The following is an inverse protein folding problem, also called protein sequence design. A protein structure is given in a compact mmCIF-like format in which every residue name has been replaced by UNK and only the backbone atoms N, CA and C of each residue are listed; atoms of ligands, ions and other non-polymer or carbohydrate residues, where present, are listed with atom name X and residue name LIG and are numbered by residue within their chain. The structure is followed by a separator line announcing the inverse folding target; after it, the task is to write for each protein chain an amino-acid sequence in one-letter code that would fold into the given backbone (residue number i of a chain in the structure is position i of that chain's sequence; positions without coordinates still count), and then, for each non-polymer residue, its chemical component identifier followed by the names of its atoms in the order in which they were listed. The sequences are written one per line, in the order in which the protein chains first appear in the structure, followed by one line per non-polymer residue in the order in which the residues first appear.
data_IF_778119177772
#
_entry.id   IF_778119177772
#
_cell.length_a   1.000
_cell.length_b   1.000
_cell.length_c   1.000
_cell.angle_alpha   90.00
_cell.angle_beta   90.00
_cell.angle_gamma   90.00
#
_symmetry.space_group_name_H-M   'P 1'
#
loop_
_entity.id
_entity.type
_entity.pdbx_description
1 polymer ?
#
# COMPACT_ATOMS: atom_id res chain seq x y z
N UNK A 1 -9.61 5.91 41.13
CA UNK A 1 -9.64 4.35 40.53
C UNK A 1 -9.07 4.30 39.15
N UNK A 2 -8.61 3.03 39.03
CA UNK A 2 -7.78 2.07 38.21
C UNK A 2 -7.99 2.22 37.02
N UNK A 3 -7.64 2.48 35.88
CA UNK A 3 -7.93 2.60 34.17
C UNK A 3 -8.51 1.56 33.76
N UNK A 4 -8.34 0.04 34.68
CA UNK A 4 -9.01 -0.88 33.92
C UNK A 4 -10.34 -0.84 34.38
N UNK A 5 -10.85 0.08 35.90
CA UNK A 5 -12.19 -0.16 36.16
C UNK A 5 -12.66 1.08 35.15
N UNK A 6 -12.50 2.42 34.43
CA UNK A 6 -12.80 2.81 33.53
C UNK A 6 -13.71 2.22 32.31
N UNK A 7 -12.38 1.03 32.09
CA UNK A 7 -12.84 0.32 30.78
C UNK A 7 -13.86 -0.42 30.96
N UNK A 8 -14.41 -0.96 32.17
CA UNK A 8 -15.62 -1.61 32.46
C UNK A 8 -16.73 -0.97 32.48
N UNK A 9 -16.81 0.38 32.83
CA UNK A 9 -17.49 1.32 33.42
C UNK A 9 -18.27 1.76 31.55
N UNK A 10 -17.19 1.70 30.75
CA UNK A 10 -17.66 2.64 29.00
C UNK A 10 -17.86 1.71 28.26
N UNK A 11 -17.30 0.53 28.10
CA UNK A 11 -17.20 -0.38 27.23
C UNK A 11 -17.94 -1.85 27.50
N UNK A 12 -18.08 -1.89 28.62
CA UNK A 12 -19.06 -2.82 29.09
C UNK A 12 -18.14 -4.12 29.04
N UNK A 13 -17.97 -4.49 28.16
CA UNK A 13 -16.73 -5.85 27.78
C UNK A 13 -15.45 -5.47 26.69
N UNK A 14 -14.58 -6.36 26.79
CA UNK A 14 -13.29 -6.16 25.83
C UNK A 14 -13.84 -6.58 24.22
N UNK A 15 -14.64 -7.27 24.46
CA UNK A 15 -14.86 -7.22 22.96
C UNK A 15 -15.43 -5.52 22.05
N UNK A 16 -16.74 -5.33 22.85
CA UNK A 16 -16.78 -3.87 22.61
C UNK A 16 -16.13 -2.88 22.81
N UNK A 17 -14.88 -3.40 23.25
CA UNK A 17 -14.34 -2.13 23.32
C UNK A 17 -13.63 -2.34 22.10
N UNK A 18 -13.18 -3.98 21.97
CA UNK A 18 -12.70 -3.50 20.52
C UNK A 18 -13.20 -3.29 19.20
N UNK A 19 -14.46 -3.67 19.43
CA UNK A 19 -14.85 -3.52 18.04
C UNK A 19 -14.92 -2.04 17.64
N UNK A 20 -15.18 -1.36 18.97
CA UNK A 20 -15.44 0.83 19.28
C UNK A 20 -14.17 1.40 18.86
N UNK A 21 -13.45 1.05 19.18
CA UNK A 21 -12.01 1.60 18.85
C UNK A 21 -11.39 1.01 17.91
N UNK A 22 -11.34 0.00 17.71
CA UNK A 22 -10.15 -0.79 16.73
C UNK A 22 -10.83 -1.07 15.33
N UNK A 23 -12.07 -1.78 15.71
CA UNK A 23 -12.49 -2.22 14.37
C UNK A 23 -13.13 -1.11 13.55
N UNK A 24 -14.00 0.15 14.05
CA UNK A 24 -14.43 0.85 13.73
C UNK A 24 -13.51 1.89 13.17
N UNK A 25 -11.87 1.90 13.53
CA UNK A 25 -11.19 2.82 12.42
C UNK A 25 -10.71 2.01 11.44
N UNK A 26 -10.23 1.23 11.34
CA UNK A 26 -9.46 -0.03 10.45
C UNK A 26 -9.80 -0.04 9.28
N UNK A 27 -10.95 -0.10 8.57
CA UNK A 27 -11.70 0.61 6.86
C UNK A 27 -10.86 1.75 7.01
N UNK A 28 -11.26 2.79 7.24
CA UNK A 28 -10.98 4.14 6.66
C UNK A 28 -9.43 4.28 6.88
N UNK A 29 -8.67 3.79 8.22
CA UNK A 29 -7.10 4.13 8.10
C UNK A 29 -6.58 3.11 7.10
N UNK A 30 -7.07 1.79 6.66
CA UNK A 30 -6.27 1.16 5.45
C UNK A 30 -6.89 1.96 4.18
N UNK A 31 -8.00 2.47 4.05
CA UNK A 31 -8.50 3.27 2.68
C UNK A 31 -7.27 4.37 2.46
N UNK A 32 -6.93 5.21 3.36
CA UNK A 32 -6.33 6.44 3.43
C UNK A 32 -4.97 6.27 3.26
N UNK A 33 -4.45 4.37 4.07
CA UNK A 33 -2.88 4.51 3.72
C UNK A 33 -2.53 3.85 2.62
N UNK A 34 -3.19 2.79 2.02
CA UNK A 34 -2.93 2.32 0.85
C UNK A 34 -3.84 3.11 -0.65
N UNK A 35 -4.31 3.82 -0.03
CA UNK A 35 -4.36 5.04 -1.40
C UNK A 35 -3.52 5.65 -1.35
N UNK A 36 -2.33 6.02 -0.88
CA UNK A 36 -0.78 6.23 -1.06
C UNK A 36 -0.09 5.33 -1.74
N UNK A 37 -0.56 4.13 -1.98
CA UNK A 37 0.45 3.16 -3.11
C UNK A 37 -0.04 2.96 -3.86
N UNK A 38 0.78 2.63 -4.97
CA UNK A 38 0.24 1.46 -6.16
C UNK A 38 0.35 0.20 -5.56
N UNK A 39 -0.69 -0.72 -6.40
CA UNK A 39 -0.20 -2.03 -6.21
C UNK A 39 1.19 -2.41 -6.01
N UNK A 40 2.16 -1.87 -6.81
CA UNK A 40 3.30 -2.57 -6.99
C UNK A 40 4.05 -1.91 -5.75
N UNK A 41 4.43 -0.99 -5.78
CA UNK A 41 4.66 -0.27 -4.40
C UNK A 41 4.19 -1.00 -3.27
N UNK A 42 2.81 -1.74 -2.93
CA UNK A 42 2.04 -2.40 -1.48
C UNK A 42 2.52 -3.52 -1.38
N UNK A 43 3.34 -3.98 -2.25
CA UNK A 43 4.02 -5.61 -2.47
C UNK A 43 5.43 -5.45 -1.69
N UNK A 44 5.96 -4.35 -3.22
CA UNK A 44 7.42 -4.32 -2.90
C UNK A 44 7.79 -3.62 -1.56
N UNK A 45 7.03 -2.37 -1.10
CA UNK A 45 6.76 -1.96 -0.11
C UNK A 45 6.38 -2.15 1.01
N UNK A 46 5.97 -3.45 1.49
CA UNK A 46 4.95 -3.68 2.16
C UNK A 46 5.24 -3.86 3.47
N UNK A 47 6.41 -3.68 4.22
CA UNK A 47 7.04 -3.55 5.86
C UNK A 47 6.71 -1.93 5.35
N UNK A 48 6.98 -0.70 4.75
CA UNK A 48 6.61 0.33 5.04
C UNK A 48 5.12 0.71 5.23
N UNK A 49 4.70 -0.25 4.15
CA UNK A 49 2.53 -0.18 3.91
C UNK A 49 2.38 -0.39 5.27
N UNK A 50 2.75 -1.45 5.95
CA UNK A 50 2.57 -2.01 7.67
C UNK A 50 2.49 -1.01 8.70
N UNK A 51 3.70 -0.37 8.58
CA UNK A 51 4.29 0.47 9.38
C UNK A 51 3.50 1.66 9.20
N UNK A 52 3.17 2.28 8.49
CA UNK A 52 2.15 3.17 7.94
C UNK A 52 1.33 3.36 8.25
N UNK A 53 0.48 2.10 8.39
CA UNK A 53 -0.76 1.58 8.66
C UNK A 53 -0.79 1.06 10.37
N UNK A 54 0.18 0.88 10.50
CA UNK A 54 0.55 0.59 12.37
C UNK A 54 0.01 1.85 13.15
N UNK A 55 0.77 3.18 12.23
CA UNK A 55 0.92 4.33 12.74
C UNK A 55 -0.68 5.41 12.52
N UNK A 56 -1.37 4.91 11.72
CA UNK A 56 -2.30 5.52 11.28
C UNK A 56 -3.65 5.04 12.75
N UNK A 57 -3.26 3.48 12.68
CA UNK A 57 -4.23 3.18 13.70
C UNK A 57 -3.89 3.58 15.39
N UNK A 58 -2.16 3.76 15.24
CA UNK A 58 -1.82 4.43 16.65
C UNK A 58 -2.18 5.53 17.29
N UNK A 59 -2.40 6.47 16.05
CA UNK A 59 -2.93 7.90 16.09
C UNK A 59 -4.60 7.78 15.86
N UNK A 60 -5.50 6.91 15.29
CA UNK A 60 -7.04 7.14 15.49
C UNK A 60 -7.13 6.47 16.31
N UNK A 61 -6.78 5.62 17.40
CA UNK A 61 -7.08 4.52 18.56
C UNK A 61 -6.63 5.71 19.64
N UNK A 62 -7.89 6.20 20.18
CA UNK A 62 -7.43 6.93 21.50
C UNK A 62 -8.74 6.26 22.72
N UNK A 63 -7.41 5.85 23.54
CA UNK A 63 -8.55 5.13 24.67
C UNK A 63 -7.02 4.38 25.50
N UNK A 64 -8.18 3.40 26.26
CA UNK A 64 -7.02 2.38 27.37
C UNK A 64 -6.41 1.37 26.58
N UNK A 65 -6.24 1.24 25.12
CA UNK A 65 -5.55 0.17 24.58
C UNK A 65 -4.32 0.52 23.78
N UNK A 66 -3.19 0.10 23.57
CA UNK A 66 -1.98 0.21 22.53
C UNK A 66 -2.28 -0.55 21.53
N UNK A 67 -2.06 -0.05 20.73
CA UNK A 67 -2.10 -1.04 19.42
C UNK A 67 0.06 -1.87 19.03
N UNK A 68 0.06 -2.56 19.45
CA UNK A 68 1.66 -3.12 19.37
C UNK A 68 2.16 -3.30 17.87
N UNK A 69 1.55 -3.93 17.26
CA UNK A 69 1.58 -4.28 15.88
C UNK A 69 0.52 -4.37 14.82
N UNK A 70 0.88 -3.88 13.35
CA UNK A 70 -0.64 -4.46 12.78
C UNK A 70 0.55 -5.47 11.52
N UNK A 71 -0.11 -6.66 11.35
CA UNK A 71 0.21 -7.70 10.57
C UNK A 71 -1.24 -7.78 9.10
N UNK A 72 -0.56 -7.77 7.87
CA UNK A 72 -1.41 -7.78 6.72
C UNK A 72 -1.24 -9.23 6.48
N UNK A 73 -2.17 -10.20 6.53
CA UNK A 73 -1.72 -11.79 5.85
C UNK A 73 -1.62 -11.74 4.33
N UNK A 74 -2.43 -10.90 3.34
CA UNK A 74 -2.80 -11.19 2.34
C UNK A 74 -2.76 -9.78 1.89
N UNK A 75 -2.64 -9.83 0.45
CA UNK A 75 -2.94 -8.35 -0.37
C UNK A 75 -3.04 -9.08 -2.02
N UNK A 76 -4.39 -9.01 -1.97
CA UNK A 76 -4.58 -9.42 -3.24
C UNK A 76 -5.14 -8.71 -4.39
N UNK A 77 -5.53 -8.28 -5.72
CA UNK A 77 -5.68 -7.30 -6.69
C UNK A 77 -6.62 -8.25 -7.51
N UNK A 78 -7.71 -7.01 -8.05
CA UNK A 78 -8.26 -7.55 -9.19
C UNK A 78 -8.04 -7.98 -10.42
N UNK A 79 -8.08 -9.23 -10.99
CA UNK A 79 -7.77 -9.69 -12.02
C UNK A 79 -7.78 -7.88 -13.48
N UNK A 80 -8.50 -7.63 -12.93
CA UNK A 80 -8.74 -6.32 -14.07
C UNK A 80 -7.81 -5.11 -14.00
N UNK A 81 -7.39 -5.48 -12.58
CA UNK A 81 -5.85 -4.39 -12.17
C UNK A 81 -4.87 -5.19 -12.34
N UNK A 82 -4.55 -5.90 -12.32
CA UNK A 82 -3.20 -7.03 -12.34
C UNK A 82 -3.52 -7.05 -13.86
N UNK A 83 -4.25 -7.30 -14.67
CA UNK A 83 -3.63 -7.46 -16.09
C UNK A 83 -3.57 -5.24 -16.90
N UNK A 84 -4.32 -4.64 -16.18
CA UNK A 84 -4.04 -3.13 -16.46
C UNK A 84 -2.24 -3.31 -16.29
N UNK A 85 -1.78 -3.25 -15.44
CA UNK A 85 -0.34 -3.07 -14.98
C UNK A 85 0.57 -4.11 -15.70
N UNK A 86 0.20 -5.35 -16.40
CA UNK A 86 0.82 -6.34 -17.15
C UNK A 86 0.63 -5.46 -18.46
N UNK A 87 -0.26 -4.94 -18.71
CA UNK A 87 -0.46 -4.11 -20.47
C UNK A 87 0.32 -3.13 -20.12
N UNK A 88 0.68 -2.25 -19.07
CA UNK A 88 1.20 -1.15 -19.30
C UNK A 88 2.63 -1.11 -19.32
N UNK A 89 3.14 -2.23 -18.35
CA UNK A 89 4.45 -2.96 -18.73
C UNK A 89 4.98 -3.24 -19.98
N UNK A 90 4.15 -3.93 -20.76
CA UNK A 90 4.70 -4.39 -22.34
C UNK A 90 4.56 -2.72 -22.92
N UNK A 91 3.55 -2.27 -22.70
CA UNK A 91 3.56 -0.72 -23.45
C UNK A 91 5.03 -0.36 -23.28
N UNK A 92 5.27 0.43 -21.68
CA UNK A 92 6.30 0.52 -21.67
C UNK A 92 7.59 0.23 -22.38
N UNK A 93 7.81 -1.04 -22.03
CA UNK A 93 8.82 -1.68 -23.05
C UNK A 93 9.02 -2.04 -24.42
N UNK A 94 7.47 -1.92 -24.76
CA UNK A 94 7.88 -1.39 -26.68
C UNK A 94 8.06 -0.09 -26.72
N UNK A 95 8.16 0.40 -25.91
CA UNK A 95 8.35 1.99 -25.91
C UNK A 95 9.91 2.14 -26.19
N UNK A 96 10.68 1.71 -24.73
CA UNK A 96 11.95 1.19 -24.40
C UNK A 96 12.54 1.30 -26.00
N UNK A 97 12.34 -0.51 -26.56
CA UNK A 97 12.48 -0.83 -27.22
C UNK A 97 12.76 -0.16 -28.74
N UNK A 98 11.47 0.64 -29.21
CA UNK A 98 11.66 1.62 -30.18
C UNK A 98 12.58 2.42 -30.24
N UNK A 99 12.63 3.34 -29.03
CA UNK A 99 13.73 3.92 -28.55
C UNK A 99 14.93 4.10 -29.13
N UNK A 100 15.24 2.74 -28.45
CA UNK A 100 17.04 2.37 -28.13
C UNK A 100 16.99 1.67 -30.43
N UNK A 101 16.05 1.25 -30.72
CA UNK A 101 15.94 0.96 -32.08
C UNK A 101 16.51 2.24 -33.15
N UNK A 102 15.71 2.98 -32.78
CA UNK A 102 16.03 4.52 -33.73
C UNK A 102 16.73 4.96 -33.39
N UNK A 103 17.53 4.88 -31.94
CA UNK A 103 19.17 5.12 -31.76
C UNK A 103 19.89 4.48 -32.26
N UNK A 104 19.89 3.62 -32.60
CA UNK A 104 20.56 2.41 -33.39
C UNK A 104 20.57 2.77 -34.82
N UNK A 105 19.57 2.71 -35.37
CA UNK A 105 19.30 3.28 -36.79
C UNK A 105 19.92 4.51 -37.18
N UNK A 106 19.79 5.29 -36.23
CA UNK A 106 20.51 7.07 -36.57
C UNK A 106 22.17 6.64 -36.14
N UNK A 107 23.00 6.18 -35.58
CA UNK A 107 24.22 5.73 -35.37
C UNK A 107 24.43 5.25 -36.59
N UNK A 108 23.68 3.89 -37.64
CA UNK A 108 24.17 3.27 -38.37
C UNK A 108 24.33 4.11 -39.45
N UNK A 109 23.58 4.96 -39.68
CA UNK A 109 23.36 5.65 -40.49
C UNK A 109 23.86 6.76 -40.56
N UNK A 110 24.71 7.68 -39.68
CA UNK A 110 26.14 8.26 -39.24
C UNK A 110 27.08 8.17 -39.78
N UNK A 111 27.40 6.61 -39.49
CA UNK A 111 28.66 6.15 -40.09
C UNK A 111 28.48 5.99 -41.38
N UNK A 112 27.13 5.70 -42.36
CA UNK A 112 27.45 5.12 -43.52
C UNK A 112 27.67 6.64 -44.23
N UNK A 113 27.34 7.62 -43.77
CA UNK A 113 27.70 8.94 -44.13
C UNK A 113 29.02 9.73 -44.18
N UNK A 114 29.85 8.72 -43.50
CA UNK A 114 30.90 9.13 -42.88
C UNK A 114 32.29 8.53 -43.71
N UNK A 115 31.71 7.38 -44.35
CA UNK A 115 32.77 6.19 -45.00
C UNK A 115 32.51 6.57 -46.65
#
# INVERSE_FOLDING_TARGET
PSEAGAVYTTYNTIESLKERLIVRQLPTQLENVFGQYTAISAVQDRTKLVQDLQNAMRKAVVGPVVIDGVQIENIDFSDAYEKSIEDRMKAEVAIATRKQNLETEKIQAQIAVTQ
#
